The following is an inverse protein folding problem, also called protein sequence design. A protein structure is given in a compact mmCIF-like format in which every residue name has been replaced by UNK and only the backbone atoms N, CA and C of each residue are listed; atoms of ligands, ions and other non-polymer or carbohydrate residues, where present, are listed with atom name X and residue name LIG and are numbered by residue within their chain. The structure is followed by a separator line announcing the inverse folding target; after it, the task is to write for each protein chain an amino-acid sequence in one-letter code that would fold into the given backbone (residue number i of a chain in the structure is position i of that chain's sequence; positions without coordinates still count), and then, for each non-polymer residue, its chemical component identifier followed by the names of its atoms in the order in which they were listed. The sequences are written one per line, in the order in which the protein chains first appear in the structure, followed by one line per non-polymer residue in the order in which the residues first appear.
data_IF_937730476023
#
_entry.id   IF_937730476023
#
_cell.length_a   1.000
_cell.length_b   1.000
_cell.length_c   1.000
_cell.angle_alpha   90.00
_cell.angle_beta   90.00
_cell.angle_gamma   90.00
#
_symmetry.space_group_name_H-M   'P 1'
#
loop_
_entity.id
_entity.type
_entity.pdbx_description
1 polymer ?
#
# COMPACT_ATOMS: atom_id res chain seq x y z
N UNK A 1 22.02 -13.91 -3.01
CA UNK A 1 21.91 -12.90 -2.14
C UNK A 1 20.39 -12.11 -2.44
N UNK A 2 19.40 -13.57 -2.51
CA UNK A 2 18.04 -13.00 -3.07
C UNK A 2 17.20 -13.61 -2.24
N UNK A 3 17.39 -13.77 -1.09
CA UNK A 3 15.94 -14.38 -0.22
C UNK A 3 15.53 -12.86 0.76
N UNK A 4 16.16 -12.45 0.90
CA UNK A 4 16.39 -11.30 2.33
C UNK A 4 15.03 -9.89 1.26
N UNK A 5 15.32 -9.58 -0.25
CA UNK A 5 14.82 -8.75 -0.68
C UNK A 5 13.37 -8.79 -1.10
N UNK A 6 12.72 -9.96 -0.77
CA UNK A 6 11.71 -10.78 -1.21
C UNK A 6 10.69 -10.29 -0.04
N UNK A 7 11.15 -11.41 1.28
CA UNK A 7 10.81 -11.38 2.51
C UNK A 7 10.33 -9.65 3.10
N UNK A 8 11.41 -8.93 2.84
CA UNK A 8 11.38 -7.66 3.02
C UNK A 8 9.53 -6.94 2.32
N UNK A 9 9.80 -6.88 0.93
CA UNK A 9 8.62 -6.38 0.50
C UNK A 9 6.95 -7.17 0.93
N UNK A 10 7.61 -8.11 1.42
CA UNK A 10 6.19 -9.18 2.25
C UNK A 10 5.73 -8.44 3.14
N UNK A 11 7.21 -8.26 4.11
CA UNK A 11 6.66 -7.73 5.61
C UNK A 11 5.90 -6.28 5.45
N UNK A 12 6.78 -5.82 4.30
CA UNK A 12 6.17 -4.05 4.21
C UNK A 12 4.77 -3.59 3.98
N UNK A 13 4.19 -4.55 3.14
CA UNK A 13 2.71 -5.20 2.76
C UNK A 13 2.11 -5.43 3.80
N UNK A 14 2.27 -6.50 4.41
CA UNK A 14 1.64 -7.00 5.52
C UNK A 14 1.77 -5.91 6.46
N UNK A 15 2.50 -4.86 6.86
CA UNK A 15 2.36 -3.67 8.48
C UNK A 15 1.59 -2.65 7.64
N UNK A 16 1.62 -2.24 5.80
CA UNK A 16 0.76 -1.02 5.67
C UNK A 16 -0.76 -1.68 5.62
N UNK A 17 -1.26 -3.10 5.39
CA UNK A 17 -2.68 -3.69 5.33
C UNK A 17 -2.99 -3.47 6.79
N UNK A 18 -2.44 -4.25 7.74
CA UNK A 18 -2.57 -3.60 9.28
C UNK A 18 -2.68 -2.24 9.27
N UNK A 19 -1.92 -0.77 9.30
CA UNK A 19 -1.88 0.06 9.17
C UNK A 19 -3.12 0.76 8.70
N UNK A 20 -3.54 -0.22 7.55
CA UNK A 20 -4.64 1.08 6.76
C UNK A 20 -6.06 0.71 7.22
N UNK A 21 -6.05 -1.03 7.97
CA UNK A 21 -7.38 -1.52 8.55
C UNK A 21 -7.42 -0.88 9.69
N UNK A 22 -6.64 -0.62 10.54
CA UNK A 22 -6.73 0.10 11.93
C UNK A 22 -6.87 1.55 11.62
N UNK A 23 -6.44 2.58 10.55
CA UNK A 23 -6.64 3.83 10.18
C UNK A 23 -8.42 3.70 9.96
N UNK A 24 -8.83 2.67 9.11
CA UNK A 24 -10.20 2.21 8.46
C UNK A 24 -11.39 2.64 10.07
N UNK A 25 -10.60 1.74 11.09
CA UNK A 25 -11.81 1.53 11.81
C UNK A 25 -11.93 2.86 12.81
N UNK A 26 -10.71 3.60 12.97
CA UNK A 26 -10.65 5.04 13.52
C UNK A 26 -11.70 6.06 12.54
N UNK A 27 -11.46 5.96 11.40
CA UNK A 27 -12.10 6.79 10.04
C UNK A 27 -13.76 6.36 10.62
N UNK A 28 -13.90 5.09 11.18
CA UNK A 28 -15.73 4.91 11.30
C UNK A 28 -16.09 5.42 12.60
N UNK A 29 -15.11 5.28 13.43
CA UNK A 29 -15.70 5.67 14.68
C UNK A 29 -15.57 7.07 14.80
N UNK A 30 -14.64 7.76 14.24
CA UNK A 30 -14.56 9.34 14.27
C UNK A 30 -16.06 9.49 13.23
N UNK A 31 -16.47 8.84 12.51
CA UNK A 31 -17.79 9.43 11.43
C UNK A 31 -18.63 9.26 12.49
N UNK A 32 -18.94 8.26 13.01
CA UNK A 32 -20.12 7.63 14.00
C UNK A 32 -20.33 8.52 15.22
N UNK A 33 -19.58 8.83 15.65
CA UNK A 33 -19.31 10.34 16.93
C UNK A 33 -19.46 11.22 16.40
N UNK A 34 -19.18 11.78 14.84
CA UNK A 34 -19.58 12.94 14.59
C UNK A 34 -18.46 14.16 14.65
N UNK A 35 -17.37 13.27 15.33
CA UNK A 35 -16.01 14.13 15.24
C UNK A 35 -15.71 14.49 14.26
N UNK A 36 -15.79 15.73 13.39
CA UNK A 36 -15.66 16.04 12.59
C UNK A 36 -14.42 16.57 11.84
N UNK A 37 -13.38 17.38 13.79
CA UNK A 37 -12.30 17.52 13.81
C UNK A 37 -11.23 16.05 13.61
N UNK A 38 -11.47 15.44 14.13
CA UNK A 38 -10.78 13.69 14.02
C UNK A 38 -10.62 13.50 12.57
N UNK A 39 -11.81 13.29 12.06
CA UNK A 39 -12.29 12.97 11.08
C UNK A 39 -11.34 13.64 9.84
N UNK A 40 -11.25 14.95 9.75
CA UNK A 40 -10.47 15.40 9.22
C UNK A 40 -8.92 15.53 9.21
N UNK A 41 -8.47 15.60 10.64
CA UNK A 41 -7.26 14.41 10.30
C UNK A 41 -6.61 13.17 10.15
N UNK A 42 -7.80 12.58 10.23
CA UNK A 42 -7.20 11.34 9.79
C UNK A 42 -7.30 11.15 8.03
N UNK A 43 -8.59 11.98 7.62
CA UNK A 43 -8.13 11.83 6.10
C UNK A 43 -6.69 12.88 5.75
N UNK A 44 -6.53 14.08 5.83
CA UNK A 44 -5.67 14.57 6.11
C UNK A 44 -4.18 13.77 6.37
N UNK A 45 -3.54 13.09 7.57
CA UNK A 45 -3.04 11.65 7.46
C UNK A 45 -2.91 10.75 6.79
N UNK A 46 -3.92 10.43 6.32
CA UNK A 46 -4.12 9.09 5.20
C UNK A 46 -3.85 9.48 3.91
N UNK A 47 -4.22 10.86 3.42
CA UNK A 47 -4.18 11.20 2.13
C UNK A 47 -2.85 11.89 1.84
N UNK A 48 -2.21 12.40 2.51
CA UNK A 48 -0.80 13.24 2.47
C UNK A 48 0.62 12.22 2.42
N UNK A 49 0.43 10.96 2.89
CA UNK A 49 1.64 10.20 2.67
C UNK A 49 1.18 10.22 0.59
N UNK A 50 2.26 11.15 0.02
CA UNK A 50 3.10 11.09 -1.26
C UNK A 50 3.54 9.18 -1.07
N UNK A 51 2.83 8.78 -1.88
CA UNK A 51 3.69 7.14 -1.75
C UNK A 51 4.65 7.46 -2.23
N UNK A 52 6.06 7.90 -2.02
CA UNK A 52 7.19 7.62 -2.23
C UNK A 52 7.14 6.43 -3.02
N UNK A 53 6.56 4.89 -2.11
CA UNK A 53 6.63 3.88 -2.26
C UNK A 53 5.27 3.70 -3.22
N UNK A 54 5.64 4.39 -4.33
CA UNK A 54 4.93 3.45 -5.50
C UNK A 54 4.77 1.88 -5.33
N UNK A 55 4.00 1.10 -4.81
CA UNK A 55 4.55 -0.67 -4.56
C UNK A 55 5.53 -1.10 -5.55
N UNK A 56 6.56 -1.08 -4.93
CA UNK A 56 7.94 -1.15 -5.37
C UNK A 56 8.00 -2.30 -6.18
N UNK A 57 7.44 -2.23 -7.42
CA UNK A 57 7.05 -3.31 -8.32
C UNK A 57 8.67 -3.97 -8.77
N UNK A 58 8.97 -5.19 -8.30
CA UNK A 58 10.05 -5.89 -8.69
C UNK A 58 9.74 -6.26 -9.91
N UNK A 59 10.76 -7.17 -10.60
CA UNK A 59 10.98 -8.15 -11.35
C UNK A 59 10.92 -9.18 -10.94
N UNK A 60 10.58 -10.37 -11.38
CA UNK A 60 11.21 -11.30 -10.92
C UNK A 60 12.35 -11.83 -10.54
N UNK A 61 13.15 -10.67 -10.63
CA UNK A 61 14.77 -11.00 -9.89
C UNK A 61 14.89 -10.16 -8.99
N UNK A 62 13.90 -9.46 -8.53
CA UNK A 62 13.89 -8.92 -7.14
C UNK A 62 14.33 -7.50 -7.38
N UNK A 63 14.76 -6.87 -8.54
CA UNK A 63 14.77 -5.46 -8.80
C UNK A 63 14.00 -4.71 -9.01
N UNK A 64 13.80 -3.59 -8.46
CA UNK A 64 12.76 -2.13 -8.68
C UNK A 64 12.95 -2.17 -10.23
N UNK A 65 11.27 -2.08 -10.44
CA UNK A 65 10.69 -1.41 -11.93
C UNK A 65 10.84 0.48 -11.64
N UNK A 66 12.02 0.90 -12.27
CA UNK A 66 12.24 2.07 -12.49
C UNK A 66 11.25 2.90 -13.73
N UNK A 67 10.60 2.14 -14.63
CA UNK A 67 10.20 2.21 -15.46
C UNK A 67 8.50 2.25 -15.18
N UNK A 68 8.06 3.64 -15.33
CA UNK A 68 6.31 3.77 -15.52
C UNK A 68 5.62 3.10 -16.24
N UNK A 69 5.88 2.54 -17.38
CA UNK A 69 5.11 1.85 -18.57
C UNK A 69 5.28 0.20 -17.92
N UNK A 70 6.76 -0.56 -17.77
CA UNK A 70 6.77 -1.54 -17.35
C UNK A 70 6.08 -1.83 -15.73
N UNK A 71 6.29 -1.11 -14.70
CA UNK A 71 5.52 -0.55 -13.69
C UNK A 71 4.03 -1.65 -14.01
N UNK A 72 3.34 -0.66 -15.16
CA UNK A 72 2.00 -0.67 -15.20
C UNK A 72 1.80 -2.42 -15.41
N UNK A 73 2.37 -2.95 -16.49
CA UNK A 73 2.14 -3.96 -17.22
C UNK A 73 2.61 -5.21 -16.32
N UNK A 74 3.66 -5.13 -14.90
CA UNK A 74 3.67 -5.91 -13.85
C UNK A 74 2.28 -6.05 -12.92
N UNK A 75 1.47 -4.11 -12.98
CA UNK A 75 0.43 -4.50 -11.96
C UNK A 75 -1.02 -5.41 -12.55
N UNK A 76 -0.65 -5.58 -14.11
CA UNK A 76 -1.90 -6.22 -14.67
C UNK A 76 -1.40 -7.36 -14.69
N UNK A 77 -0.20 -7.85 -14.75
CA UNK A 77 0.43 -9.56 -14.55
C UNK A 77 -0.53 -9.83 -13.44
N UNK A 78 -0.08 -9.05 -11.76
CA UNK A 78 -0.58 -9.25 -11.10
C UNK A 78 -2.14 -9.50 -10.13
N UNK A 79 -2.52 -8.23 -11.02
CA UNK A 79 -4.43 -8.04 -10.95
C UNK A 79 -4.73 -9.28 -11.37
N UNK A 80 -4.32 -9.87 -12.84
CA UNK A 80 -4.79 -10.75 -13.45
C UNK A 80 -4.55 -12.27 -12.95
N UNK A 81 -3.64 -13.00 -11.89
CA UNK A 81 -3.20 -13.76 -11.21
C UNK A 81 -4.70 -13.79 -10.14
N UNK A 82 -4.41 -12.74 -9.45
CA UNK A 82 -5.17 -12.48 -8.19
C UNK A 82 -6.62 -13.22 -8.15
N UNK A 83 -7.37 -12.59 -9.37
CA UNK A 83 -9.22 -13.13 -9.69
C UNK A 83 -9.04 -14.72 -10.68
N UNK A 84 -8.00 -15.50 -10.59
CA UNK A 84 -8.28 -16.67 -11.00
C UNK A 84 -7.96 -17.59 -10.54
#
# INVERSE_FOLDING_TARGET
MSSTKNENCYIIKLGREASLSERANELEAAAASGNCRKLLQLIRATGSKKSDVSETICEDDGMPVTNSHRCLERWTELFEGQFN
#
